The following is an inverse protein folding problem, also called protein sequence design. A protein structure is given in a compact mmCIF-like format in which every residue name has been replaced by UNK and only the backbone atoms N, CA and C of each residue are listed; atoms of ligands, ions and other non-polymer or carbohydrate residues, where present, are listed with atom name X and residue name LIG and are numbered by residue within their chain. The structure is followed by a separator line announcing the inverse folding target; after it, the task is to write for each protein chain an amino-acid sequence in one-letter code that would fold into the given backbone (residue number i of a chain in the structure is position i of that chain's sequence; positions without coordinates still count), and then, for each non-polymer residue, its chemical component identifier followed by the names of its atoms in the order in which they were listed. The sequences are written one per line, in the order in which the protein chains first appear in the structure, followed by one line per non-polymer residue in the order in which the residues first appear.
data_IF_480914892453
#
_entry.id   IF_480914892453
#
_cell.length_a   1.000
_cell.length_b   1.000
_cell.length_c   1.000
_cell.angle_alpha   90.00
_cell.angle_beta   90.00
_cell.angle_gamma   90.00
#
_symmetry.space_group_name_H-M   'P 1'
#
loop_
_entity.id
_entity.type
_entity.pdbx_description
1 polymer ?
#
# COMPACT_ATOMS: atom_id res chain seq x y z
N UNK A 1 -5.59 0.96 -14.48
CA UNK A 1 -5.44 -0.89 -13.97
C UNK A 1 -4.91 -1.23 -15.82
N UNK A 2 -5.71 -1.44 -16.33
CA UNK A 2 -5.57 -1.96 -17.74
C UNK A 2 -3.65 -1.68 -18.92
N UNK A 3 -3.49 -0.32 -18.36
CA UNK A 3 -1.98 0.21 -19.05
C UNK A 3 -0.90 -1.02 -18.15
N UNK A 4 -1.29 -0.53 -16.75
CA UNK A 4 0.08 -1.68 -15.82
C UNK A 4 -0.30 -3.15 -16.27
N UNK A 5 -1.44 -4.01 -16.22
CA UNK A 5 -1.49 -5.08 -16.81
C UNK A 5 -0.85 -5.46 -18.07
N UNK A 6 -1.32 -4.38 -18.85
CA UNK A 6 -0.75 -5.03 -20.29
C UNK A 6 0.48 -4.84 -20.35
N UNK A 7 1.25 -3.72 -19.91
CA UNK A 7 2.93 -3.90 -19.98
C UNK A 7 3.21 -4.92 -18.69
N UNK A 8 3.02 -5.37 -17.89
CA UNK A 8 3.10 -6.30 -17.15
C UNK A 8 3.56 -7.61 -18.12
N UNK A 9 1.95 -7.87 -18.73
CA UNK A 9 1.99 -9.12 -19.58
C UNK A 9 2.76 -9.04 -20.80
N UNK A 10 3.04 -8.20 -21.23
CA UNK A 10 4.08 -8.06 -22.76
C UNK A 10 5.45 -7.98 -22.29
N UNK A 11 6.21 -7.58 -20.74
CA UNK A 11 7.29 -7.60 -20.40
C UNK A 11 7.53 -8.82 -20.10
N UNK A 12 6.43 -9.51 -19.24
CA UNK A 12 6.78 -11.05 -18.90
C UNK A 12 6.56 -11.87 -19.83
N UNK A 13 5.78 -12.12 -21.02
CA UNK A 13 5.87 -12.80 -22.17
C UNK A 13 7.28 -12.53 -22.83
N UNK A 14 7.96 -11.36 -23.00
CA UNK A 14 9.50 -11.34 -23.62
C UNK A 14 10.37 -11.60 -23.03
N UNK A 15 10.33 -11.95 -21.89
CA UNK A 15 11.25 -12.51 -20.79
C UNK A 15 11.60 -14.05 -21.03
N UNK A 16 10.10 -14.38 -20.71
CA UNK A 16 9.83 -16.07 -21.17
C UNK A 16 10.44 -16.45 -21.99
N UNK A 17 10.18 -15.96 -23.34
CA UNK A 17 10.26 -16.34 -24.98
C UNK A 17 11.56 -16.04 -25.48
N UNK A 18 12.18 -15.28 -24.97
CA UNK A 18 13.55 -15.24 -25.50
C UNK A 18 14.49 -15.25 -24.86
N UNK A 19 14.60 -15.09 -23.01
CA UNK A 19 15.77 -15.58 -22.44
C UNK A 19 15.83 -17.04 -22.32
N UNK A 20 15.00 -18.08 -21.93
CA UNK A 20 14.94 -19.63 -22.23
C UNK A 20 15.94 -20.25 -20.84
N UNK A 21 15.79 -18.77 -19.41
CA UNK A 21 16.51 -19.21 -18.47
C UNK A 21 16.20 -20.59 -17.64
N UNK A 22 16.90 -21.53 -17.40
CA UNK A 22 16.41 -22.45 -16.17
C UNK A 22 17.10 -21.89 -14.84
N UNK A 23 15.66 -22.09 -14.04
CA UNK A 23 15.80 -21.67 -12.69
C UNK A 23 16.24 -23.07 -11.93
N UNK A 24 16.79 -24.05 -11.74
CA UNK A 24 17.27 -25.16 -10.94
C UNK A 24 18.83 -24.66 -11.08
N UNK A 25 19.40 -23.80 -11.62
CA UNK A 25 20.77 -23.42 -10.91
C UNK A 25 20.54 -22.54 -10.01
N UNK A 26 21.53 -21.77 -8.84
CA UNK A 26 21.32 -21.00 -8.09
C UNK A 26 21.65 -19.81 -8.42
N UNK A 27 22.62 -20.10 -9.41
CA UNK A 27 23.51 -18.71 -10.16
C UNK A 27 22.30 -18.54 -11.30
N UNK A 28 21.68 -19.12 -12.29
CA UNK A 28 21.51 -18.18 -13.09
C UNK A 28 19.67 -17.77 -12.46
N UNK A 29 19.40 -18.62 -11.51
CA UNK A 29 17.92 -17.87 -10.22
C UNK A 29 18.32 -16.71 -10.13
N UNK A 30 19.42 -16.31 -9.46
CA UNK A 30 20.15 -14.86 -9.21
C UNK A 30 19.90 -13.91 -10.29
N UNK A 31 20.52 -14.20 -11.50
CA UNK A 31 20.50 -13.66 -12.98
C UNK A 31 18.70 -13.52 -13.12
N UNK A 32 17.62 -14.50 -13.42
CA UNK A 32 16.89 -13.87 -13.41
C UNK A 32 15.73 -13.06 -12.84
N UNK A 33 16.07 -13.04 -11.37
CA UNK A 33 15.89 -12.23 -10.51
C UNK A 33 16.31 -10.66 -10.78
N UNK A 34 17.43 -10.27 -10.80
CA UNK A 34 18.25 -9.40 -10.47
C UNK A 34 17.61 -8.78 -12.48
N UNK A 35 17.49 -9.33 -13.31
CA UNK A 35 16.99 -8.92 -14.84
C UNK A 35 15.56 -8.64 -14.38
N UNK A 36 14.40 -9.48 -14.03
CA UNK A 36 13.41 -9.35 -14.00
C UNK A 36 12.92 -7.81 -13.16
N UNK A 37 13.76 -7.98 -12.09
CA UNK A 37 12.96 -6.75 -10.99
C UNK A 37 13.50 -5.89 -12.13
N UNK A 38 14.73 -5.36 -12.33
CA UNK A 38 15.15 -4.05 -13.05
C UNK A 38 14.37 -4.04 -14.03
N UNK A 39 14.69 -4.71 -14.95
CA UNK A 39 13.53 -4.52 -15.97
C UNK A 39 11.88 -3.97 -16.09
N UNK A 40 11.23 -4.93 -14.71
CA UNK A 40 10.22 -4.71 -14.44
C UNK A 40 10.33 -3.04 -13.75
N UNK A 41 10.75 -2.81 -13.32
CA UNK A 41 11.17 -1.21 -12.74
C UNK A 41 11.42 -0.44 -14.04
N UNK A 42 12.24 -0.41 -14.81
CA UNK A 42 12.33 0.51 -15.97
C UNK A 42 11.08 0.80 -16.62
N UNK A 43 10.57 -0.50 -16.96
CA UNK A 43 8.96 -0.54 -17.40
C UNK A 43 8.08 0.06 -16.77
N UNK A 44 8.12 0.11 -15.98
CA UNK A 44 6.99 0.56 -14.74
C UNK A 44 7.23 2.02 -14.76
N UNK A 45 8.90 2.66 -14.63
CA UNK A 45 8.92 3.95 -14.69
C UNK A 45 8.80 4.84 -16.22
N UNK A 46 9.32 4.17 -16.92
CA UNK A 46 8.47 4.52 -18.23
C UNK A 46 7.00 4.59 -19.04
N UNK A 47 6.57 3.85 -18.54
CA UNK A 47 4.99 3.89 -18.31
C UNK A 47 4.46 5.52 -17.39
N UNK A 48 4.98 5.17 -16.08
CA UNK A 48 4.74 6.91 -15.14
C UNK A 48 4.93 7.69 -16.01
N UNK A 49 6.37 8.07 -16.40
CA UNK A 49 6.55 9.29 -17.29
C UNK A 49 6.06 9.55 -18.21
N UNK A 50 5.58 8.24 -19.46
CA UNK A 50 5.11 9.00 -20.49
C UNK A 50 3.65 9.04 -20.36
N UNK A 51 2.57 8.64 -18.91
CA UNK A 51 0.92 8.76 -18.53
C UNK A 51 1.10 10.43 -18.20
N UNK A 52 0.61 11.06 -18.90
CA UNK A 52 -0.13 12.44 -19.06
C UNK A 52 -0.29 12.16 -17.37
N UNK A 53 0.32 13.47 -16.91
CA UNK A 53 -0.99 14.22 -15.60
C UNK A 53 -1.85 14.55 -15.26
N UNK A 54 -2.91 13.84 -14.95
CA UNK A 54 -3.88 14.18 -14.75
C UNK A 54 -4.68 16.02 -14.65
N UNK A 55 -5.59 16.04 -15.28
CA UNK A 55 -5.88 17.63 -15.46
C UNK A 55 -6.10 17.82 -13.77
N UNK A 56 -6.01 19.29 -13.77
CA UNK A 56 -5.60 20.27 -12.75
C UNK A 56 -7.37 20.23 -12.03
N UNK A 57 -8.59 20.03 -12.71
CA UNK A 57 -9.80 19.83 -12.43
C UNK A 57 -10.22 18.48 -11.50
N UNK A 58 -9.70 16.97 -12.09
CA UNK A 58 -9.81 16.08 -11.43
C UNK A 58 -9.36 15.70 -10.39
N UNK A 59 -8.03 16.69 -10.22
CA UNK A 59 -7.15 16.58 -8.97
C UNK A 59 -7.74 17.30 -7.95
N UNK A 60 -8.15 18.57 -7.93
CA UNK A 60 -8.87 19.21 -7.26
C UNK A 60 -10.51 19.23 -6.63
N UNK A 61 -10.85 17.79 -7.59
CA UNK A 61 -12.16 17.37 -6.99
C UNK A 61 -11.96 15.92 -6.29
N UNK A 62 -10.62 14.92 -6.79
CA UNK A 62 -10.07 13.98 -5.66
C UNK A 62 -9.39 14.88 -4.57
N UNK A 63 -8.54 15.77 -4.44
CA UNK A 63 -8.64 16.35 -3.07
C UNK A 63 -9.93 16.87 -2.33
N UNK A 64 -10.39 17.60 -2.79
CA UNK A 64 -11.89 17.27 -1.86
C UNK A 64 -12.50 16.32 -1.39
N UNK A 65 -12.26 15.15 -2.17
CA UNK A 65 -13.18 14.04 -1.65
C UNK A 65 -11.96 13.14 -1.06
N UNK A 66 -10.86 13.04 -1.09
CA UNK A 66 -10.17 12.00 -0.54
C UNK A 66 -9.64 12.71 0.93
N UNK A 67 -9.16 14.16 0.81
CA UNK A 67 -8.80 15.15 1.95
C UNK A 67 -7.64 14.79 2.45
N UNK A 68 -6.64 14.59 1.73
CA UNK A 68 -5.03 13.52 1.55
C UNK A 68 -4.38 14.59 2.66
N UNK A 69 -3.89 14.08 3.76
CA UNK A 69 -2.50 14.81 4.87
C UNK A 69 -1.72 14.60 4.41
N UNK A 70 -0.80 15.94 4.53
CA UNK A 70 0.75 16.01 4.26
C UNK A 70 1.52 17.10 3.52
N UNK A 71 2.72 17.38 3.41
CA UNK A 71 3.34 18.57 2.73
C UNK A 71 3.25 18.86 1.59
N UNK A 72 3.02 17.51 0.32
CA UNK A 72 2.87 17.29 -0.75
C UNK A 72 2.32 18.03 -1.60
N UNK A 73 1.14 18.03 -0.79
CA UNK A 73 -0.60 18.38 -1.69
C UNK A 73 -0.65 20.10 -1.45
N UNK A 74 0.16 21.14 -0.48
CA UNK A 74 0.01 21.79 -0.26
C UNK A 74 -0.16 22.69 -1.56
N UNK A 75 0.66 22.90 -2.88
CA UNK A 75 0.08 23.02 -3.83
C UNK A 75 -1.20 23.34 -4.50
N UNK A 76 -2.17 22.19 -4.18
CA UNK A 76 -3.80 21.49 -4.88
C UNK A 76 -4.04 21.92 -3.74
N UNK A 77 -3.93 21.63 -2.18
CA UNK A 77 -4.93 22.76 -1.44
C UNK A 77 -5.10 23.83 -1.62
N UNK A 78 -3.78 24.90 -1.76
CA UNK A 78 -4.33 26.41 -2.06
C UNK A 78 -5.03 26.61 -3.68
N UNK A 79 -4.82 25.52 -4.54
CA UNK A 79 -6.20 26.03 -5.64
C UNK A 79 -7.71 25.33 -5.11
N UNK A 80 -7.67 24.74 -4.20
CA UNK A 80 -9.36 23.99 -3.96
C UNK A 80 -9.91 24.74 -2.91
N UNK A 81 -9.62 25.58 -2.32
CA UNK A 81 -9.96 26.14 -1.14
C UNK A 81 -9.95 25.82 0.12
N UNK A 82 -10.56 26.61 1.76
CA UNK A 82 -10.10 25.74 2.75
C UNK A 82 -11.05 24.26 3.09
N UNK A 83 -10.29 23.49 2.77
CA UNK A 83 -10.50 21.84 3.35
C UNK A 83 -10.00 21.59 4.64
N UNK A 84 -11.06 21.55 5.48
CA UNK A 84 -10.82 21.07 7.12
C UNK A 84 -10.20 19.80 7.10
N UNK A 85 -8.50 19.85 7.07
CA UNK A 85 -8.35 18.10 6.95
C UNK A 85 -8.39 17.46 8.83
N UNK A 86 -9.22 17.21 9.10
CA UNK A 86 -10.04 16.53 9.99
C UNK A 86 -8.71 15.39 9.84
N UNK A 87 -7.78 15.26 10.65
CA UNK A 87 -7.17 13.10 10.98
C UNK A 87 -5.63 14.00 11.33
N UNK A 88 -5.10 12.91 11.82
CA UNK A 88 -3.61 13.05 11.94
C UNK A 88 -3.06 12.36 11.78
N UNK A 89 -1.99 12.61 10.60
CA UNK A 89 -1.13 11.77 9.34
C UNK A 89 -0.35 10.56 10.54
N UNK A 90 -0.08 10.03 11.36
CA UNK A 90 0.11 9.74 12.60
C UNK A 90 -0.68 8.28 12.65
N UNK A 91 -2.41 8.47 12.89
CA UNK A 91 -2.81 7.49 12.95
C UNK A 91 -2.73 6.76 11.40
N UNK A 92 -3.32 7.71 10.69
CA UNK A 92 -3.35 6.70 9.56
C UNK A 92 -2.19 5.62 8.71
N UNK A 93 -0.84 6.20 8.95
CA UNK A 93 0.18 5.76 9.39
C UNK A 93 0.32 4.60 10.10
N UNK A 94 0.27 4.90 11.12
CA UNK A 94 -0.14 3.71 12.35
C UNK A 94 -1.06 2.32 12.04
N UNK A 95 -2.27 3.12 11.45
CA UNK A 95 -3.21 1.97 11.04
C UNK A 95 -2.96 1.54 9.42
N UNK A 96 -1.92 1.88 9.01
CA UNK A 96 -1.27 1.26 7.22
C UNK A 96 -0.28 -0.02 7.79
N UNK A 97 0.46 0.43 9.39
CA UNK A 97 1.35 -0.64 9.81
C UNK A 97 1.02 -1.71 10.18
N UNK A 98 -0.53 -1.53 10.66
CA UNK A 98 -1.47 -2.36 11.77
C UNK A 98 -1.89 -2.98 10.55
N UNK A 99 -2.03 -2.92 9.44
CA UNK A 99 -2.83 -3.50 8.32
C UNK A 99 -1.13 -4.26 7.46
N UNK A 100 -0.04 -4.06 7.21
CA UNK A 100 1.07 -4.39 6.84
C UNK A 100 1.05 -5.64 7.91
N UNK A 101 0.69 -5.78 9.49
CA UNK A 101 0.97 -6.45 10.58
C UNK A 101 0.06 -7.63 10.10
N UNK A 102 -1.55 -7.19 10.28
CA UNK A 102 -2.54 -7.89 9.69
C UNK A 102 -1.82 -9.15 8.57
N UNK A 103 -1.82 -8.67 7.41
CA UNK A 103 -1.49 -9.09 6.23
C UNK A 103 -0.80 -10.19 6.21
N UNK A 104 0.40 -9.91 6.87
CA UNK A 104 2.03 -11.04 7.29
C UNK A 104 1.45 -11.67 7.74
N UNK A 105 0.95 -11.56 9.29
CA UNK A 105 0.63 -12.40 10.44
C UNK A 105 -0.15 -13.39 9.81
N UNK A 106 -1.52 -13.21 9.00
CA UNK A 106 -2.56 -13.82 8.53
C UNK A 106 -1.48 -15.00 7.58
N UNK A 107 -0.77 -14.82 6.54
CA UNK A 107 -0.31 -15.17 5.30
C UNK A 107 0.74 -16.67 6.26
N UNK A 108 1.35 -15.98 6.68
CA UNK A 108 2.49 -16.69 7.50
C UNK A 108 1.79 -17.69 8.46
N UNK A 109 0.64 -17.10 9.31
CA UNK A 109 0.07 -18.15 10.16
C UNK A 109 -0.38 -19.22 9.73
N UNK A 110 -1.46 -18.91 8.65
CA UNK A 110 -2.00 -19.72 7.49
C UNK A 110 -0.95 -20.81 6.94
N UNK A 111 0.43 -20.19 6.59
CA UNK A 111 1.55 -20.72 6.28
C UNK A 111 1.97 -21.99 7.12
N UNK A 112 2.17 -21.81 8.38
CA UNK A 112 2.83 -22.49 9.23
C UNK A 112 1.90 -23.51 9.82
N UNK A 113 0.63 -23.68 9.76
CA UNK A 113 -0.40 -24.42 10.07
C UNK A 113 -0.19 -25.43 9.26
N UNK A 114 -0.46 -25.62 8.03
CA UNK A 114 -0.51 -26.10 7.17
C UNK A 114 0.86 -26.85 6.55
N UNK A 115 2.35 -26.15 7.04
CA UNK A 115 3.40 -26.74 6.46
C UNK A 115 4.57 -27.65 8.02
N UNK A 116 4.05 -27.19 8.95
CA UNK A 116 5.35 -26.95 9.97
C UNK A 116 4.77 -27.22 11.74
N UNK A 117 4.11 -26.29 12.14
CA UNK A 117 3.81 -26.70 13.55
C UNK A 117 2.40 -25.52 13.82
N UNK A 118 1.22 -26.11 14.33
CA UNK A 118 0.08 -25.26 14.34
C UNK A 118 0.21 -24.12 16.12
N UNK A 119 1.08 -24.82 16.69
CA UNK A 119 1.38 -23.60 17.55
C UNK A 119 1.71 -21.97 17.51
N UNK A 120 3.03 -22.14 16.39
CA UNK A 120 3.56 -20.60 15.81
C UNK A 120 2.43 -20.17 15.26
N UNK A 121 1.45 -20.90 14.37
CA UNK A 121 0.43 -20.65 13.37
C UNK A 121 -0.59 -20.14 13.67
N UNK A 122 -0.93 -20.38 15.30
CA UNK A 122 -1.98 -19.91 16.17
C UNK A 122 -1.77 -18.55 16.46
N UNK A 123 -0.51 -18.77 17.18
CA UNK A 123 0.00 -16.82 17.52
C UNK A 123 0.60 -16.03 16.36
N UNK A 124 0.57 -16.82 15.30
CA UNK A 124 0.61 -15.40 14.02
C UNK A 124 -0.51 -15.29 13.83
N UNK A 125 -1.85 -16.52 13.64
CA UNK A 125 -3.20 -15.46 13.56
C UNK A 125 -3.98 -14.98 14.82
N UNK A 126 -3.81 -15.27 15.88
CA UNK A 126 -4.08 -14.32 17.22
C UNK A 126 -3.68 -12.57 16.84
N UNK A 127 -2.01 -12.51 16.43
CA UNK A 127 -1.48 -11.48 16.37
C UNK A 127 -2.14 -10.89 14.99
N UNK A 128 -2.65 -11.53 14.34
CA UNK A 128 -3.58 -11.23 12.90
C UNK A 128 -5.24 -10.48 13.67
N UNK A 129 -5.38 -11.47 14.21
CA UNK A 129 -6.92 -10.94 15.00
C UNK A 129 -7.01 -9.35 16.05
N UNK A 130 -5.71 -9.60 16.93
CA UNK A 130 -5.60 -8.05 17.36
C UNK A 130 -5.22 -7.14 16.69
N UNK A 131 -4.27 -7.15 16.06
CA UNK A 131 -4.51 -5.82 14.78
C UNK A 131 -5.76 -5.46 13.76
N UNK A 132 -6.28 -6.49 13.45
CA UNK A 132 -7.43 -6.13 12.86
C UNK A 132 -8.54 -5.70 14.09
N UNK A 133 -8.54 -6.02 15.22
CA UNK A 133 -9.65 -5.32 15.95
C UNK A 133 -8.37 -3.86 16.76
N UNK A 134 -7.86 -3.59 16.88
CA UNK A 134 -6.88 -2.49 16.85
C UNK A 134 -7.49 -1.49 15.79
N UNK A 135 -7.37 -1.83 14.24
CA UNK A 135 -7.71 -0.76 13.05
C UNK A 135 -9.59 -0.99 13.37
N UNK A 136 -10.01 -1.65 13.85
CA UNK A 136 -11.45 -1.86 14.12
C UNK A 136 -11.82 -0.74 14.93
N UNK A 137 -11.41 -0.96 16.09
CA UNK A 137 -11.43 0.14 17.37
C UNK A 137 -11.11 1.94 16.69
N UNK A 138 -10.12 2.01 16.13
CA UNK A 138 -8.91 2.73 15.56
C UNK A 138 -10.11 3.76 14.54
N UNK A 139 -10.66 3.04 13.76
CA UNK A 139 -11.77 3.23 13.17
C UNK A 139 -13.21 3.78 14.02
N UNK A 140 -13.56 3.33 14.58
CA UNK A 140 -14.74 3.30 15.76
C UNK A 140 -14.76 4.39 16.37
N UNK A 141 -13.64 5.19 16.93
CA UNK A 141 -13.02 6.51 17.51
C UNK A 141 -12.59 7.56 16.68
N UNK A 142 -13.64 8.18 15.73
CA UNK A 142 -13.38 9.32 14.96
C UNK A 142 -13.49 10.71 15.82
N UNK A 143 -14.50 10.64 17.21
CA UNK A 143 -14.81 11.73 17.92
C UNK A 143 -14.50 12.50 19.70
N UNK A 144 -13.70 11.11 19.83
CA UNK A 144 -13.43 11.30 21.28
C UNK A 144 -12.54 12.87 21.44
N UNK A 145 -11.40 13.65 20.69
CA UNK A 145 -10.44 14.09 21.31
C UNK A 145 -11.00 15.80 20.83
N UNK A 146 -12.28 16.04 20.45
CA UNK A 146 -12.88 16.93 19.59
C UNK A 146 -14.45 17.19 20.72
N UNK A 147 -14.64 16.53 21.80
CA UNK A 147 -15.26 16.83 22.37
C UNK A 147 -14.39 17.35 24.10
N UNK A 148 -13.66 16.47 24.14
CA UNK A 148 -12.88 17.32 25.79
C UNK A 148 -11.78 18.51 25.11
N UNK A 149 -11.50 18.77 23.98
CA UNK A 149 -10.77 19.91 23.80
C UNK A 149 -11.54 21.37 23.76
N UNK A 150 -12.89 21.16 22.82
CA UNK A 150 -14.09 22.00 23.23
C UNK A 150 -14.61 22.71 24.79
N UNK A 151 -14.16 21.18 25.59
CA UNK A 151 -14.51 21.79 27.27
C UNK A 151 -13.63 22.28 27.86
N UNK A 152 -12.24 22.15 27.34
CA UNK A 152 -11.02 22.61 27.87
C UNK A 152 -10.87 24.17 27.33
N UNK A 153 -11.51 24.55 26.24
CA UNK A 153 -11.87 26.16 25.90
C UNK A 153 -12.58 26.81 25.81
N UNK A 154 -13.37 26.46 26.95
CA UNK A 154 -14.79 27.04 27.66
C UNK A 154 -14.53 27.31 29.14
#
# INVERSE_FOLDING_TARGET
EVSGMAVAAAVSLYLQIVMGWDGDRPRDFAYIMIVTVTLTTMAWLAVTFMTHPEPDKTLTAFHRRVRPQGPGWKPVAAMSGPVVVHGSLRRELANALLGCVLVYSALFGVGQILLRSAALGLGLLLTSALAAVLIARNLEHPDGDSATRAAAAS
#
